data_IF_020189391682
#
_entry.id   IF_020189391682
#
_cell.length_a   1.000
_cell.length_b   1.000
_cell.length_c   1.000
_cell.angle_alpha   90.00
_cell.angle_beta   90.00
_cell.angle_gamma   90.00
#
_symmetry.space_group_name_H-M   'P 1'
#
loop_
_entity.id
_entity.type
_entity.pdbx_description
1 polymer ?
#
# COMPACT_ATOMS: atom_id res chain seq x y z
N UNK A 1 3.08 -52.70 5.55
CA UNK A 1 4.02 -52.06 5.08
C UNK A 1 4.15 -52.76 3.58
N UNK A 2 4.64 -51.73 3.06
CA UNK A 2 5.35 -51.89 1.69
C UNK A 2 5.68 -50.00 1.11
N UNK A 3 6.61 -49.38 1.29
CA UNK A 3 6.85 -47.85 0.72
C UNK A 3 7.36 -48.37 -0.50
N UNK A 4 6.93 -47.67 -1.45
CA UNK A 4 7.07 -47.27 -2.75
C UNK A 4 6.92 -45.54 -2.99
N UNK A 5 8.55 -45.31 -2.42
CA UNK A 5 8.95 -43.48 -2.53
C UNK A 5 9.19 -43.70 -3.91
N UNK A 6 8.61 -42.48 -4.52
CA UNK A 6 8.99 -42.64 -6.20
C UNK A 6 9.36 -40.48 -5.97
N UNK A 7 10.57 -40.61 -6.27
CA UNK A 7 11.00 -39.35 -6.31
C UNK A 7 11.46 -39.06 -7.29
N UNK A 8 10.60 -37.89 -7.80
CA UNK A 8 10.86 -37.32 -9.46
C UNK A 8 11.23 -36.09 -9.27
N UNK A 9 12.60 -35.94 -9.03
CA UNK A 9 12.95 -34.08 -9.25
C UNK A 9 13.19 -34.00 -10.84
N UNK A 10 12.01 -33.53 -11.10
CA UNK A 10 12.59 -32.57 -12.32
C UNK A 10 12.35 -30.79 -12.43
N UNK A 11 14.14 -30.83 -12.21
CA UNK A 11 14.34 -29.54 -11.89
C UNK A 11 14.89 -29.34 -13.73
N UNK A 12 14.02 -28.31 -14.34
CA UNK A 12 14.20 -27.84 -16.12
C UNK A 12 13.49 -26.88 -15.86
N UNK A 13 14.57 -25.60 -15.57
CA UNK A 13 14.04 -24.31 -16.48
C UNK A 13 12.55 -24.09 -17.38
N UNK A 14 11.67 -23.32 -16.00
CA UNK A 14 10.86 -22.21 -16.91
C UNK A 14 11.43 -21.01 -17.63
N UNK A 15 11.31 -20.89 -18.93
CA UNK A 15 11.60 -20.11 -19.53
C UNK A 15 11.36 -18.48 -19.03
N UNK A 16 12.42 -17.56 -18.74
CA UNK A 16 12.16 -15.98 -18.46
C UNK A 16 11.55 -15.61 -19.13
N UNK A 17 10.10 -15.72 -19.18
CA UNK A 17 9.62 -14.45 -19.99
C UNK A 17 10.33 -12.95 -19.56
N UNK A 18 11.41 -12.44 -19.85
CA UNK A 18 11.49 -11.33 -19.47
C UNK A 18 10.08 -10.27 -20.18
N UNK A 19 9.73 -9.75 -19.37
CA UNK A 19 8.58 -8.81 -19.34
C UNK A 19 9.52 -7.68 -19.77
N UNK A 20 8.93 -6.89 -20.76
CA UNK A 20 9.51 -5.63 -21.26
C UNK A 20 8.44 -5.01 -20.49
N UNK A 21 8.39 -4.41 -19.08
CA UNK A 21 7.58 -3.72 -18.81
C UNK A 21 8.28 -2.58 -19.33
N UNK A 22 7.37 -1.51 -19.80
CA UNK A 22 7.67 -0.33 -20.02
C UNK A 22 8.03 1.07 -19.02
N UNK A 23 9.73 0.69 -18.96
CA UNK A 23 10.37 1.79 -18.17
C UNK A 23 9.67 3.03 -17.98
N UNK A 24 8.47 3.29 -17.50
CA UNK A 24 8.31 4.36 -17.45
C UNK A 24 6.28 4.67 -16.81
N UNK A 25 6.72 3.72 -15.56
CA UNK A 25 5.35 3.88 -14.64
C UNK A 25 4.91 5.14 -14.47
N UNK A 26 3.67 5.87 -14.26
CA UNK A 26 3.41 7.39 -13.98
C UNK A 26 4.41 8.03 -12.78
N UNK A 27 5.01 8.28 -12.84
CA UNK A 27 6.20 9.19 -11.59
C UNK A 27 4.78 9.73 -10.94
N UNK A 28 4.77 9.61 -9.31
CA UNK A 28 3.51 10.14 -9.08
C UNK A 28 4.41 11.73 -8.73
N UNK A 29 4.02 12.66 -10.00
CA UNK A 29 3.85 14.22 -9.81
C UNK A 29 2.74 14.46 -9.28
N UNK A 30 3.11 14.82 -7.85
CA UNK A 30 1.61 15.37 -6.89
C UNK A 30 0.36 15.59 -7.62
N UNK A 31 -0.15 14.62 -7.22
CA UNK A 31 -1.90 14.01 -7.20
C UNK A 31 -2.80 13.91 -8.46
N UNK A 32 -2.99 13.15 -8.63
CA UNK A 32 -4.19 12.99 -9.42
C UNK A 32 -4.73 14.42 -10.43
N UNK A 33 -4.21 14.81 -11.44
CA UNK A 33 -4.45 16.11 -11.96
C UNK A 33 -3.99 17.68 -11.64
N UNK A 34 -2.56 17.26 -10.95
CA UNK A 34 -1.72 18.33 -10.32
C UNK A 34 -1.29 19.54 -11.12
N UNK A 35 -0.80 18.69 -12.18
CA UNK A 35 -0.17 19.81 -13.73
C UNK A 35 -1.13 20.16 -14.34
N UNK A 36 -2.90 19.35 -14.93
CA UNK A 36 -3.81 19.77 -15.84
C UNK A 36 -4.17 21.03 -15.23
N UNK A 37 -4.86 21.08 -13.90
CA UNK A 37 -4.95 21.91 -13.25
C UNK A 37 -4.35 23.31 -12.95
N UNK A 38 -3.44 23.12 -13.30
CA UNK A 38 -2.27 24.50 -12.76
C UNK A 38 -2.54 25.74 -13.75
N UNK A 39 -2.23 25.16 -15.01
CA UNK A 39 -2.70 26.10 -16.23
C UNK A 39 -3.79 26.54 -16.59
N UNK A 40 -4.79 26.31 -15.87
CA UNK A 40 -5.93 26.79 -16.11
C UNK A 40 -6.53 27.89 -15.59
N UNK A 41 -5.39 28.27 -15.00
CA UNK A 41 -5.46 30.15 -14.60
C UNK A 41 -6.80 29.84 -13.47
N UNK A 42 -6.95 28.73 -12.67
CA UNK A 42 -8.34 29.31 -11.55
C UNK A 42 -8.22 29.85 -10.85
N UNK A 43 -9.61 30.44 -10.36
CA UNK A 43 -9.73 31.25 -9.04
C UNK A 43 -9.32 30.60 -8.07
N UNK A 44 -9.34 30.84 -6.84
CA UNK A 44 -9.16 30.46 -5.17
C UNK A 44 -10.25 30.06 -5.03
N UNK A 45 -11.89 30.36 -5.49
CA UNK A 45 -12.40 29.34 -5.30
C UNK A 45 -13.23 28.09 -5.71
N UNK A 46 -12.91 28.56 -7.62
CA UNK A 46 -12.59 27.15 -8.22
C UNK A 46 -11.54 26.20 -7.74
N UNK A 47 -10.32 26.18 -7.30
CA UNK A 47 -9.38 25.70 -6.64
C UNK A 47 -9.47 25.18 -5.59
N UNK A 48 -10.79 25.29 -4.88
CA UNK A 48 -11.60 25.02 -3.76
C UNK A 48 -12.65 23.57 -4.10
N UNK A 49 -13.35 24.09 -4.53
CA UNK A 49 -14.20 23.59 -5.41
C UNK A 49 -14.19 22.05 -6.40
N UNK A 50 -12.90 22.51 -6.87
CA UNK A 50 -12.34 21.16 -7.94
C UNK A 50 -11.28 20.25 -6.83
N UNK A 51 -10.69 20.84 -6.09
CA UNK A 51 -9.90 20.28 -4.49
C UNK A 51 -10.86 19.69 -3.86
N UNK A 52 -11.92 19.69 -3.62
CA UNK A 52 -13.17 18.95 -3.20
C UNK A 52 -14.12 17.91 -3.78
N UNK A 53 -14.12 18.30 -5.03
CA UNK A 53 -15.04 17.06 -5.87
C UNK A 53 -13.35 16.35 -6.01
N UNK A 54 -11.90 16.12 -6.34
CA UNK A 54 -10.97 15.51 -5.77
C UNK A 54 -10.99 14.28 -4.88
N UNK A 55 -11.24 15.01 -3.62
CA UNK A 55 -11.07 14.45 -2.44
C UNK A 55 -12.47 13.72 -2.17
N UNK A 56 -13.57 14.00 -2.97
CA UNK A 56 -14.80 13.06 -2.52
C UNK A 56 -14.38 11.50 -3.68
N UNK A 57 -14.08 12.25 -5.28
CA UNK A 57 -13.91 11.28 -5.78
C UNK A 57 -12.60 10.20 -5.04
N UNK A 58 -11.85 10.13 -4.73
CA UNK A 58 -10.70 9.51 -4.05
C UNK A 58 -11.69 8.98 -2.97
N UNK A 59 -12.11 9.28 -2.26
CA UNK A 59 -13.34 8.42 -0.88
C UNK A 59 -14.17 7.45 -1.57
N UNK A 60 -14.81 8.26 -2.92
CA UNK A 60 -15.93 7.59 -3.52
C UNK A 60 -15.21 6.01 -4.25
N UNK A 61 -13.83 6.07 -4.50
CA UNK A 61 -12.99 5.14 -5.63
C UNK A 61 -12.81 3.67 -4.08
N UNK A 62 -12.50 4.47 -2.62
CA UNK A 62 -11.88 3.79 -1.18
C UNK A 62 -13.19 3.19 -1.15
N UNK A 63 -13.98 3.59 -1.08
CA UNK A 63 -15.54 3.18 -0.80
C UNK A 63 -16.30 1.87 -1.19
N UNK A 64 -16.06 2.04 -2.73
CA UNK A 64 -16.50 0.93 -4.26
C UNK A 64 -15.44 -0.04 -4.06
N UNK A 65 -13.92 0.04 -3.45
CA UNK A 65 -12.50 -0.98 -3.56
C UNK A 65 -13.04 -2.05 -2.16
N UNK A 66 -13.50 -1.16 -1.07
CA UNK A 66 -13.86 -1.55 0.34
C UNK A 66 -15.36 -2.40 0.02
N UNK A 67 -15.88 -2.10 -0.37
CA UNK A 67 -17.50 -2.68 -0.98
C UNK A 67 -17.31 -4.14 -1.02
N UNK A 68 -16.14 -4.44 -2.35
CA UNK A 68 -16.03 -5.15 -3.10
C UNK A 68 -14.94 -6.20 -1.80
N UNK A 69 -14.03 -5.93 -1.44
CA UNK A 69 -12.76 -6.37 -0.75
C UNK A 69 -13.84 -7.25 0.62
N UNK A 70 -14.96 -6.13 1.08
CA UNK A 70 -15.71 -6.67 2.23
C UNK A 70 -16.41 -8.00 2.12
N UNK A 71 -16.22 -8.14 0.55
CA UNK A 71 -17.10 -9.62 -0.11
C UNK A 71 -16.04 -11.10 0.05
N UNK A 72 -14.95 -10.64 0.21
CA UNK A 72 -13.91 -11.60 0.12
C UNK A 72 -13.72 -12.84 1.37
N UNK A 73 -13.56 -14.04 1.31
CA UNK A 73 -13.21 -14.93 2.67
C UNK A 73 -12.47 -14.29 3.65
N UNK A 74 -12.67 -14.66 4.67
CA UNK A 74 -11.73 -13.95 6.00
C UNK A 74 -10.30 -14.74 5.63
N UNK A 75 -10.45 -15.42 5.06
CA UNK A 75 -8.65 -16.43 4.72
C UNK A 75 -8.13 -15.47 3.14
N UNK A 76 -8.92 -14.91 2.47
CA UNK A 76 -8.34 -14.54 1.28
C UNK A 76 -7.90 -13.27 1.57
N UNK A 77 -8.62 -12.63 2.51
CA UNK A 77 -8.66 -11.54 3.07
C UNK A 77 -7.20 -11.15 3.83
N UNK A 78 -6.88 -11.93 4.74
CA UNK A 78 -5.69 -12.73 5.55
C UNK A 78 -4.67 -12.75 4.57
N UNK A 79 -4.76 -13.80 3.69
CA UNK A 79 -3.61 -13.72 2.52
C UNK A 79 -3.15 -12.40 1.70
N UNK A 80 -4.03 -11.55 1.39
CA UNK A 80 -3.83 -10.41 0.63
C UNK A 80 -3.29 -9.60 1.84
N UNK A 81 -3.56 -9.42 2.83
CA UNK A 81 -3.11 -8.73 3.84
C UNK A 81 -1.51 -9.12 4.24
N UNK A 82 -0.90 -10.39 4.46
CA UNK A 82 0.32 -10.88 4.71
C UNK A 82 1.03 -11.08 3.64
N UNK A 83 0.52 -11.02 1.98
CA UNK A 83 1.20 -10.78 0.58
C UNK A 83 1.48 -9.05 0.84
N UNK A 84 0.88 -8.46 1.15
CA UNK A 84 1.09 -6.65 1.26
C UNK A 84 1.99 -6.33 1.98
N UNK A 85 2.24 -7.00 3.56
CA UNK A 85 3.08 -6.65 4.48
C UNK A 85 4.69 -6.89 4.20
N UNK A 86 4.54 -8.53 3.43
CA UNK A 86 5.77 -9.19 2.64
C UNK A 86 6.45 -8.20 1.60
N UNK A 87 5.53 -7.85 0.83
CA UNK A 87 5.74 -6.93 -0.17
C UNK A 87 6.26 -5.66 0.51
N UNK A 88 5.90 -4.97 1.22
CA UNK A 88 6.30 -3.47 2.16
C UNK A 88 7.72 -4.13 2.52
N UNK A 89 8.28 -5.31 3.34
CA UNK A 89 8.87 -5.70 3.81
C UNK A 89 10.16 -5.87 3.14
N UNK A 90 9.54 -6.81 2.04
CA UNK A 90 10.94 -6.70 0.75
C UNK A 90 11.46 -5.42 0.00
N UNK A 91 10.27 -4.27 -0.11
CA UNK A 91 10.68 -3.15 -0.89
C UNK A 91 11.70 -2.17 0.55
N UNK A 92 11.35 -2.14 1.30
CA UNK A 92 12.07 -1.90 2.63
C UNK A 92 13.21 -2.28 2.63
N UNK A 93 13.63 -3.94 2.79
CA UNK A 93 14.80 -3.99 2.75
C UNK A 93 15.93 -3.64 1.28
N UNK A 94 15.11 -3.48 0.20
CA UNK A 94 16.03 -3.43 -1.31
C UNK A 94 15.90 -2.11 -1.13
N UNK A 95 15.11 -0.46 0.04
CA UNK A 95 15.63 0.36 -0.11
C UNK A 95 16.46 0.35 0.78
N UNK A 96 16.84 -0.20 1.97
CA UNK A 96 17.89 0.02 3.05
C UNK A 96 19.71 -0.02 2.18
N UNK A 97 19.15 -1.40 1.11
CA UNK A 97 20.45 -1.50 0.42
C UNK A 97 21.25 -1.19 -0.46
N UNK A 98 19.72 0.42 -0.77
CA UNK A 98 20.34 1.20 -1.58
C UNK A 98 21.45 2.71 -1.03
N UNK A 99 21.02 2.48 0.42
CA UNK A 99 21.28 3.59 1.12
C UNK A 99 22.99 3.40 1.86
N UNK A 100 23.77 4.58 1.90
CA UNK A 100 25.27 4.77 2.74
C UNK A 100 24.75 4.33 4.45
N UNK A 101 25.69 3.40 4.58
CA UNK A 101 25.52 3.43 6.28
C UNK A 101 24.85 4.10 7.28
N UNK A 102 25.43 5.93 6.54
CA UNK A 102 24.52 6.82 7.60
C UNK A 102 23.33 7.25 7.42
N UNK A 103 23.04 6.99 6.29
CA UNK A 103 21.58 6.94 5.59
C UNK A 103 20.64 5.98 6.15
N UNK A 104 21.38 4.91 6.58
CA UNK A 104 20.57 3.71 7.22
C UNK A 104 20.40 3.84 8.54
N UNK A 105 20.91 4.38 9.02
CA UNK A 105 20.49 4.39 10.67
C UNK A 105 19.19 5.53 10.56
N UNK A 106 19.27 6.76 10.19
CA UNK A 106 18.25 7.71 10.13
C UNK A 106 17.14 6.73 9.16
N UNK A 107 17.21 6.13 8.18
CA UNK A 107 16.02 5.33 7.84
C UNK A 107 15.42 4.68 9.01
N UNK A 108 16.44 3.84 8.87
CA UNK A 108 16.11 3.29 10.68
C UNK A 108 15.42 3.42 11.60
N UNK A 109 15.69 4.37 12.14
CA UNK A 109 14.68 5.44 12.88
C UNK A 109 13.54 5.99 12.56
N UNK A 110 13.61 6.29 11.32
CA UNK A 110 12.21 6.77 10.82
C UNK A 110 11.31 5.72 10.74
N UNK A 111 11.71 4.39 10.19
CA UNK A 111 10.58 3.05 10.09
C UNK A 111 10.15 2.91 11.68
N UNK A 112 10.99 3.04 12.54
CA UNK A 112 10.72 2.56 14.04
C UNK A 112 10.20 3.58 14.41
N UNK A 113 9.62 5.33 14.15
CA UNK A 113 9.08 6.08 14.61
C UNK A 113 7.62 5.78 13.93
N UNK A 114 8.03 5.41 12.53
CA UNK A 114 6.44 5.31 11.88
C UNK A 114 5.59 3.78 12.35
N UNK A 115 6.54 3.13 12.86
CA UNK A 115 5.87 1.96 13.52
C UNK A 115 5.26 2.19 15.20
N UNK A 116 5.61 3.28 16.15
CA UNK A 116 5.03 3.43 16.91
C UNK A 116 4.30 4.63 16.86
N UNK A 117 3.52 5.43 16.01
CA UNK A 117 2.67 6.34 15.24
C UNK A 117 1.71 5.53 15.22
N UNK A 118 2.04 4.32 13.88
CA UNK A 118 0.90 3.07 13.79
C UNK A 118 0.07 2.72 15.01
N UNK A 119 0.76 2.23 16.25
CA UNK A 119 0.83 1.29 17.11
C UNK A 119 -0.65 2.13 17.94
N UNK A 120 0.38 3.63 18.19
CA UNK A 120 -0.53 5.03 18.76
C UNK A 120 -1.73 5.01 18.19
N UNK A 121 -1.94 5.32 16.77
CA UNK A 121 -2.82 5.55 15.98
C UNK A 121 -4.27 4.28 16.25
N UNK A 122 -3.40 3.00 16.00
CA UNK A 122 -4.46 1.90 16.66
C UNK A 122 -4.93 1.85 17.56
N UNK A 123 -4.13 2.48 19.17
CA UNK A 123 -4.77 2.16 19.92
C UNK A 123 -5.88 3.48 20.46
N UNK A 124 -5.74 4.46 19.62
CA UNK A 124 -6.38 5.76 20.00
C UNK A 124 -7.87 5.56 19.01
N UNK A 125 -7.91 4.80 17.66
CA UNK A 125 -8.97 3.98 16.93
C UNK A 125 -10.13 3.24 17.82
N UNK A 126 -9.23 2.19 18.64
CA UNK A 126 -9.78 1.22 19.44
C UNK A 126 -10.76 2.35 20.44
N UNK A 127 -10.03 3.17 21.00
CA UNK A 127 -10.43 3.84 22.47
C UNK A 127 -11.50 4.64 21.56
N UNK A 128 -11.80 5.34 20.60
CA UNK A 128 -12.93 6.11 19.63
C UNK A 128 -13.46 5.23 19.32
N UNK A 129 -13.89 4.12 19.21
CA UNK A 129 -14.74 2.38 18.55
C UNK A 129 -15.39 2.21 20.31
N UNK A 130 -14.60 2.08 21.28
CA UNK A 130 -15.32 1.91 22.84
C UNK A 130 -16.03 3.36 23.21
N UNK A 131 -15.17 4.74 22.98
CA UNK A 131 -16.36 5.80 23.19
C UNK A 131 -17.35 5.93 22.39
N UNK A 132 -17.64 5.76 21.06
CA UNK A 132 -18.81 6.08 20.01
C UNK A 132 -19.65 4.82 20.70
N UNK A 133 -18.94 3.60 20.89
CA UNK A 133 -20.46 2.48 21.49
C UNK A 133 -21.12 2.53 22.96
N UNK A 134 -20.36 3.63 23.73
CA UNK A 134 -20.59 4.01 24.45
C UNK A 134 -21.45 5.12 24.74
N UNK A 135 -21.36 5.90 23.82
CA UNK A 135 -22.55 7.22 23.32
C UNK A 135 -23.84 6.70 22.67
N UNK A 136 -24.18 5.49 22.24
CA UNK A 136 -25.26 4.68 21.76
C UNK A 136 -26.18 4.25 22.68
#
# INVERSE_FOLDING_TARGET
>A
MRKTLIALLLAATLPTLAMAMPEGGPRHERGFGGHAFKELDLTREQRHEIGKLMRDGMKARHEITQRYLDKLPAAEKKAMEDEIKAAEAKNRDAIRAQLKPEQQKTFDEIQKKMEERRAERAEFEAWKAEKDKKAQ
#
